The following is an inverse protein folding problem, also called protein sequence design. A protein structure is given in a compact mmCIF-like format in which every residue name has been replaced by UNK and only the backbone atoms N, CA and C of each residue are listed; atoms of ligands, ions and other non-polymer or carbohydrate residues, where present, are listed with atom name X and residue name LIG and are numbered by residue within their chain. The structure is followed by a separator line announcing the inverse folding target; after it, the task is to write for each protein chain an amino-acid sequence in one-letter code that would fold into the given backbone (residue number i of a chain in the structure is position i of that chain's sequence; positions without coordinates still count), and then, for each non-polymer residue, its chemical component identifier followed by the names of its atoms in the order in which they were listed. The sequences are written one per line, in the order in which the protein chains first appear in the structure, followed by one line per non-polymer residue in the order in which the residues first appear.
data_IF_900450590571
#
_entry.id   IF_900450590571
#
_cell.length_a   1.000
_cell.length_b   1.000
_cell.length_c   1.000
_cell.angle_alpha   90.00
_cell.angle_beta   90.00
_cell.angle_gamma   90.00
#
_symmetry.space_group_name_H-M   'P 1'
#
loop_
_entity.id
_entity.type
_entity.pdbx_description
1 polymer ?
#
# COMPACT_ATOMS: atom_id res chain seq x y z
N UNK A 1 9.52 3.73 -17.45
CA UNK A 1 9.52 4.12 -15.90
C UNK A 1 8.51 3.41 -15.17
N UNK A 2 8.78 3.02 -13.42
CA UNK A 2 8.66 2.27 -12.83
C UNK A 2 7.48 2.94 -11.76
N UNK A 3 6.21 2.73 -11.38
CA UNK A 3 5.43 3.77 -10.99
C UNK A 3 4.40 2.44 -10.08
N UNK A 4 4.11 3.13 -8.41
CA UNK A 4 3.78 2.50 -7.39
C UNK A 4 2.56 3.53 -6.66
N UNK A 5 1.26 3.08 -6.30
CA UNK A 5 0.19 3.41 -5.77
C UNK A 5 0.34 4.16 -4.89
N UNK A 6 1.73 4.90 -4.36
CA UNK A 6 1.74 5.70 -2.70
C UNK A 6 0.80 6.55 -2.95
N UNK A 7 -0.50 7.15 -2.00
CA UNK A 7 -1.36 8.38 -2.17
C UNK A 7 -1.38 8.90 -1.28
N UNK A 8 -1.74 10.26 -1.00
CA UNK A 8 -1.79 11.29 0.42
C UNK A 8 -1.57 10.74 1.43
N UNK A 9 -2.79 10.05 1.98
CA UNK A 9 -3.17 9.34 3.05
C UNK A 9 -2.03 8.44 3.57
N UNK A 10 -0.68 7.98 2.57
CA UNK A 10 0.17 6.95 3.15
C UNK A 10 1.58 7.61 3.81
N UNK A 11 1.36 8.96 3.80
CA UNK A 11 2.04 9.87 4.15
C UNK A 11 1.90 10.16 5.64
N UNK A 12 1.51 9.22 6.59
CA UNK A 12 1.13 9.21 7.67
C UNK A 12 1.43 7.69 8.37
N UNK A 13 2.19 6.79 7.20
CA UNK A 13 2.11 5.36 8.38
C UNK A 13 3.74 5.41 7.85
N UNK A 14 4.49 4.90 8.98
CA UNK A 14 5.36 4.12 8.73
C UNK A 14 6.01 3.21 7.39
N UNK A 15 6.42 3.48 6.61
CA UNK A 15 6.62 2.72 5.41
C UNK A 15 8.06 2.80 4.66
N UNK A 16 9.02 1.99 5.48
CA UNK A 16 10.08 2.05 4.73
C UNK A 16 10.37 1.55 3.48
N UNK A 17 9.70 1.11 2.97
CA UNK A 17 9.40 1.14 1.07
C UNK A 17 9.58 2.55 0.48
N UNK A 18 9.01 3.22 1.11
CA UNK A 18 9.18 5.27 0.62
C UNK A 18 10.42 5.15 0.50
N UNK A 19 11.62 5.12 1.03
CA UNK A 19 13.15 5.54 1.01
C UNK A 19 13.47 4.61 -0.67
N UNK A 20 13.53 3.26 0.04
CA UNK A 20 13.77 2.36 -1.29
C UNK A 20 13.26 3.11 -2.58
N UNK A 21 11.71 3.49 -2.67
CA UNK A 21 10.99 3.65 -3.80
C UNK A 21 11.88 4.77 -4.38
N UNK A 22 12.31 5.68 -3.73
CA UNK A 22 13.27 7.17 -4.10
C UNK A 22 14.60 6.71 -4.46
N UNK A 23 15.23 5.83 -3.93
CA UNK A 23 16.69 5.36 -3.92
C UNK A 23 16.78 4.71 -5.57
N UNK A 24 15.94 4.21 -5.51
CA UNK A 24 15.40 3.81 -7.20
C UNK A 24 15.22 4.34 -8.19
N UNK A 25 14.17 5.93 -8.00
CA UNK A 25 13.70 6.78 -8.97
C UNK A 25 12.44 6.10 -9.08
N UNK A 26 11.72 5.25 -8.59
CA UNK A 26 10.25 5.04 -8.69
C UNK A 26 9.37 6.29 -8.47
N UNK A 27 8.41 6.70 -9.56
CA UNK A 27 7.78 7.63 -9.40
C UNK A 27 6.43 7.17 -8.58
N UNK A 28 5.59 8.48 -7.39
CA UNK A 28 4.51 8.13 -7.39
C UNK A 28 3.16 9.33 -7.49
N UNK A 29 2.58 9.24 -8.83
CA UNK A 29 2.19 9.80 -9.93
C UNK A 29 0.63 10.22 -8.45
N UNK A 30 0.12 9.53 -7.90
CA UNK A 30 -0.98 9.86 -6.89
C UNK A 30 -0.93 10.41 -5.93
N UNK A 31 0.45 10.81 -5.05
CA UNK A 31 0.89 11.23 -4.25
C UNK A 31 1.51 12.53 -4.84
N UNK A 32 2.37 12.85 -6.07
CA UNK A 32 2.70 13.74 -6.54
C UNK A 32 1.23 14.66 -6.91
N UNK A 33 -0.09 14.19 -7.62
CA UNK A 33 -0.73 15.26 -7.83
C UNK A 33 -1.94 15.05 -6.48
N UNK A 34 -1.62 14.92 -4.98
CA UNK A 34 -2.43 15.25 -3.84
C UNK A 34 -3.73 14.20 -3.74
N UNK A 35 -3.42 13.25 -4.67
CA UNK A 35 -4.84 12.72 -4.25
C UNK A 35 -5.02 11.38 -3.28
N UNK A 36 -5.98 11.92 -2.30
CA UNK A 36 -6.50 11.34 -1.45
C UNK A 36 -6.72 9.91 -1.77
N UNK A 37 -6.90 8.35 -1.03
CA UNK A 37 -7.53 7.47 -1.08
C UNK A 37 -9.13 7.58 -1.44
N UNK A 38 -10.04 8.88 -0.83
CA UNK A 38 -11.17 9.10 -1.16
C UNK A 38 -11.38 9.56 -2.81
N UNK A 39 -10.18 10.23 -3.41
CA UNK A 39 -10.20 10.87 -4.54
C UNK A 39 -10.25 10.08 -5.89
N UNK A 40 -9.00 8.82 -5.40
CA UNK A 40 -8.71 7.76 -6.26
C UNK A 40 -9.80 6.52 -6.12
N UNK A 41 -11.24 6.54 -5.17
CA UNK A 41 -12.02 5.54 -5.28
C UNK A 41 -12.98 6.38 -6.13
N UNK A 42 -13.47 7.74 -5.84
CA UNK A 42 -14.50 8.40 -6.81
C UNK A 42 -13.83 7.79 -8.25
N UNK A 43 -12.71 8.83 -8.34
CA UNK A 43 -12.34 8.59 -9.96
C UNK A 43 -12.00 7.16 -10.59
N UNK A 44 -11.90 6.39 -10.13
CA UNK A 44 -12.25 4.66 -10.15
C UNK A 44 -13.78 4.25 -10.73
N UNK A 45 -14.39 5.01 -9.38
CA UNK A 45 -15.79 4.42 -9.70
C UNK A 45 -16.55 5.54 -10.81
N UNK A 46 -16.18 6.57 -11.01
CA UNK A 46 -16.39 7.31 -12.16
C UNK A 46 -15.83 6.55 -13.59
N UNK A 47 -14.75 5.71 -13.89
CA UNK A 47 -13.94 4.99 -14.78
C UNK A 47 -14.66 3.69 -15.01
N UNK A 48 -15.96 3.44 -14.05
CA UNK A 48 -15.98 1.82 -13.96
C UNK A 48 -15.08 0.80 -13.48
N UNK A 49 -13.95 1.47 -12.88
CA UNK A 49 -13.02 0.26 -12.78
C UNK A 49 -14.05 -0.66 -11.33
N UNK A 50 -13.98 -1.77 -11.49
CA UNK A 50 -14.57 -2.83 -10.48
C UNK A 50 -14.21 -2.91 -8.91
N UNK A 51 -12.68 -2.40 -8.77
CA UNK A 51 -12.07 -2.43 -7.56
C UNK A 51 -11.90 -1.17 -7.01
N UNK A 52 -13.23 -0.08 -7.16
CA UNK A 52 -13.43 1.27 -6.70
C UNK A 52 -13.63 1.07 -5.36
N UNK A 53 -14.26 0.11 -4.78
CA UNK A 53 -14.36 -0.32 -3.35
C UNK A 53 -14.00 -1.13 -2.53
N UNK A 54 -12.90 -1.76 -3.17
CA UNK A 54 -11.91 -3.26 -2.77
C UNK A 54 -11.39 -2.71 -1.43
N UNK A 55 -11.31 -3.63 -0.33
CA UNK A 55 -11.00 -2.94 0.74
C UNK A 55 -9.49 -2.98 0.68
N UNK A 56 -8.79 -2.24 1.69
CA UNK A 56 -7.49 -2.50 1.54
C UNK A 56 -7.00 -3.49 2.72
N UNK A 57 -5.97 -4.18 2.03
CA UNK A 57 -5.25 -5.70 2.88
C UNK A 57 -4.09 -4.95 3.20
N UNK A 58 -3.11 -5.29 4.17
CA UNK A 58 -2.14 -4.87 4.54
C UNK A 58 -1.68 -6.63 4.37
N UNK A 59 -0.31 -6.21 4.13
CA UNK A 59 0.56 -7.32 3.95
C UNK A 59 0.53 -8.34 5.42
N UNK A 60 0.44 -9.42 5.15
CA UNK A 60 0.41 -10.27 6.79
C UNK A 60 1.76 -10.04 7.42
N UNK A 61 2.42 -9.84 7.05
CA UNK A 61 3.67 -9.58 7.78
C UNK A 61 3.68 -8.48 8.57
N UNK A 62 3.04 -7.53 8.41
CA UNK A 62 2.84 -6.30 9.15
C UNK A 62 1.84 -6.51 10.40
N UNK A 63 1.71 -7.80 11.07
CA UNK A 63 0.98 -8.43 12.32
C UNK A 63 2.31 -8.85 12.95
N UNK A 64 3.32 -9.25 12.42
CA UNK A 64 4.61 -9.56 13.17
C UNK A 64 5.33 -8.91 13.67
N UNK A 65 5.76 -8.69 14.85
CA UNK A 65 6.09 -7.89 15.86
C UNK A 65 7.85 -7.50 15.03
N UNK A 66 8.53 -6.47 15.30
CA UNK A 66 9.39 -6.59 15.00
C UNK A 66 10.55 -6.88 15.57
N UNK A 67 11.64 -7.57 15.17
CA UNK A 67 13.03 -8.41 15.43
C UNK A 67 12.21 -10.31 15.42
N UNK A 68 11.36 -10.34 14.86
CA UNK A 68 11.07 -11.48 14.79
C UNK A 68 11.22 -12.02 13.17
N UNK A 69 11.24 -13.19 12.94
CA UNK A 69 11.35 -13.56 11.50
C UNK A 69 10.27 -14.25 11.00
N UNK A 70 10.21 -13.36 9.40
CA UNK A 70 8.98 -13.54 9.06
C UNK A 70 9.27 -15.02 8.44
N UNK A 71 8.05 -16.06 8.72
CA UNK A 71 8.27 -17.21 7.91
C UNK A 71 6.96 -17.98 7.61
N UNK A 72 7.07 -18.82 6.65
CA UNK A 72 5.62 -19.43 5.83
C UNK A 72 4.82 -20.04 6.85
N UNK A 73 5.39 -20.20 8.39
CA UNK A 73 4.97 -21.44 9.46
C UNK A 73 3.84 -20.00 9.96
N UNK A 74 4.43 -18.79 10.30
CA UNK A 74 3.95 -17.54 11.18
C UNK A 74 2.79 -17.05 10.12
N UNK A 75 2.80 -16.75 9.13
CA UNK A 75 2.46 -16.23 8.11
C UNK A 75 1.03 -17.44 7.82
N UNK A 76 0.96 -18.26 7.64
CA UNK A 76 -0.03 -18.95 7.94
C UNK A 76 -0.80 -18.97 8.80
N UNK A 77 -0.58 -19.26 9.98
CA UNK A 77 -1.29 -18.77 11.52
C UNK A 77 -1.94 -17.62 11.65
N UNK A 78 -1.18 -16.42 10.86
CA UNK A 78 -1.83 -15.08 10.79
C UNK A 78 -3.05 -15.06 10.19
N UNK A 79 -2.98 -15.67 8.97
CA UNK A 79 -3.92 -15.86 7.69
C UNK A 79 -5.78 -16.64 8.01
N UNK A 80 -4.97 -17.33 9.32
CA UNK A 80 -6.19 -18.19 9.57
C UNK A 80 -6.56 -17.70 10.75
N UNK A 81 -6.57 -16.39 11.26
CA UNK A 81 -7.18 -15.99 13.11
C UNK A 81 -7.75 -14.78 12.03
#
# INVERSE_FOLDING_TARGET
HIVYGVNLDDTGDYRPGHKAAGEHGVRAPLLDAGMTKSDIRELSRLAGLPTWDRPAAACLSSRIQYGIDVTPERLRQIEQG
#
